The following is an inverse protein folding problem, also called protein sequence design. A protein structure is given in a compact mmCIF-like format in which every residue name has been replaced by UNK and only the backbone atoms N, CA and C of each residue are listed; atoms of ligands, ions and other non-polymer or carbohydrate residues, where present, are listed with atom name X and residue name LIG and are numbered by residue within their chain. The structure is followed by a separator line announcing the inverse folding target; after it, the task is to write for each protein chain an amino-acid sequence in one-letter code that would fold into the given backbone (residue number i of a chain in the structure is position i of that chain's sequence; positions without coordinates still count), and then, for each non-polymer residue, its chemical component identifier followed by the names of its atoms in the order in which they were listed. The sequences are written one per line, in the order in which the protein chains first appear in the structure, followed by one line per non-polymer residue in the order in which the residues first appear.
data_IF_435331865327
#
_entry.id   IF_435331865327
#
_cell.length_a   1.000
_cell.length_b   1.000
_cell.length_c   1.000
_cell.angle_alpha   90.00
_cell.angle_beta   90.00
_cell.angle_gamma   90.00
#
_symmetry.space_group_name_H-M   'P 1'
#
loop_
_entity.id
_entity.type
_entity.pdbx_description
1 polymer ?
#
# COMPACT_ATOMS: atom_id res chain seq x y z
N UNK A 1 -31.80 17.07 -64.17
CA UNK A 1 -31.83 17.11 -62.47
C UNK A 1 -31.81 16.36 -61.28
N UNK A 2 -32.12 15.36 -60.96
CA UNK A 2 -32.35 14.20 -60.82
C UNK A 2 -30.87 13.41 -60.42
N UNK A 3 -29.63 13.05 -61.40
CA UNK A 3 -28.56 12.43 -60.82
C UNK A 3 -27.36 13.76 -60.48
N UNK A 4 -27.83 14.54 -60.14
CA UNK A 4 -27.18 15.73 -59.52
C UNK A 4 -27.51 15.89 -57.95
N UNK A 5 -28.49 16.05 -57.57
CA UNK A 5 -28.72 15.34 -56.75
C UNK A 5 -28.82 14.21 -55.43
N UNK A 6 -28.51 13.23 -56.64
CA UNK A 6 -28.37 11.94 -55.62
C UNK A 6 -27.13 12.06 -55.04
N UNK A 7 -26.09 12.52 -56.05
CA UNK A 7 -24.86 12.55 -56.10
C UNK A 7 -24.38 13.68 -55.12
N UNK A 8 -25.14 14.71 -54.97
CA UNK A 8 -24.90 15.34 -53.31
C UNK A 8 -25.91 14.38 -52.35
N UNK A 9 -26.19 13.74 -52.37
CA UNK A 9 -27.03 13.12 -51.03
C UNK A 9 -25.67 12.26 -50.45
N UNK A 10 -25.49 11.15 -51.54
CA UNK A 10 -24.28 10.36 -51.14
C UNK A 10 -22.91 10.86 -50.83
N UNK A 11 -22.51 11.80 -51.37
CA UNK A 11 -21.29 12.60 -50.58
C UNK A 11 -21.35 13.00 -48.78
N UNK A 12 -22.73 13.66 -48.81
CA UNK A 12 -22.97 14.17 -47.71
C UNK A 12 -23.68 12.97 -46.58
N UNK A 13 -24.26 12.03 -47.01
CA UNK A 13 -23.52 10.47 -45.97
C UNK A 13 -22.67 10.18 -46.06
N UNK A 14 -21.60 9.94 -47.09
CA UNK A 14 -20.42 10.14 -46.98
C UNK A 14 -19.76 10.63 -46.09
N UNK A 15 -20.02 11.82 -45.73
CA UNK A 15 -19.03 12.75 -44.75
C UNK A 15 -19.68 12.37 -43.38
N UNK A 16 -21.29 12.29 -43.31
CA UNK A 16 -21.51 11.96 -42.24
C UNK A 16 -21.22 10.11 -41.43
N UNK A 17 -20.78 10.07 -42.20
CA UNK A 17 -20.19 8.33 -41.74
C UNK A 17 -19.44 8.74 -41.33
N UNK A 18 -18.47 9.46 -42.21
CA UNK A 18 -16.94 9.55 -42.00
C UNK A 18 -16.93 10.33 -40.57
N UNK A 19 -17.36 11.24 -40.39
CA UNK A 19 -17.43 11.91 -39.05
C UNK A 19 -17.87 11.04 -38.06
N UNK A 20 -18.35 10.50 -38.24
CA UNK A 20 -19.32 9.47 -37.40
C UNK A 20 -17.93 8.63 -36.73
N UNK A 21 -17.18 8.11 -37.63
CA UNK A 21 -16.54 6.93 -37.30
C UNK A 21 -15.04 7.89 -36.44
N UNK A 22 -14.87 9.05 -37.22
CA UNK A 22 -14.24 9.85 -36.40
C UNK A 22 -14.53 10.07 -35.20
N UNK A 23 -15.35 10.12 -34.04
CA UNK A 23 -15.94 10.77 -33.36
C UNK A 23 -15.77 9.24 -32.58
N UNK A 24 -16.43 7.80 -33.25
CA UNK A 24 -16.40 6.65 -32.36
C UNK A 24 -14.57 6.20 -32.36
N UNK A 25 -13.94 6.63 -32.91
CA UNK A 25 -12.70 5.87 -33.07
C UNK A 25 -11.69 7.00 -31.99
N UNK A 26 -12.40 8.33 -31.67
CA UNK A 26 -11.94 9.27 -30.45
C UNK A 26 -12.50 8.37 -29.18
N UNK A 27 -13.67 8.05 -28.92
CA UNK A 27 -13.79 7.49 -27.62
C UNK A 27 -13.70 6.63 -27.63
N UNK A 28 -13.63 5.81 -28.64
CA UNK A 28 -12.75 4.32 -28.96
C UNK A 28 -11.01 4.32 -28.28
N UNK A 29 -10.73 5.59 -28.90
CA UNK A 29 -9.00 5.86 -28.30
C UNK A 29 -9.05 6.12 -26.17
N UNK A 30 -10.01 7.02 -25.89
CA UNK A 30 -10.13 7.31 -24.85
C UNK A 30 -10.60 6.50 -23.73
N UNK A 31 -11.50 5.83 -24.18
CA UNK A 31 -12.30 4.42 -23.43
C UNK A 31 -10.88 3.53 -22.97
N UNK A 32 -9.78 3.58 -24.51
CA UNK A 32 -8.49 2.14 -24.26
C UNK A 32 -7.81 3.07 -23.18
N UNK A 33 -7.40 4.50 -23.37
CA UNK A 33 -6.72 5.23 -22.61
C UNK A 33 -7.29 4.91 -20.97
N UNK A 34 -8.31 4.94 -20.79
CA UNK A 34 -8.91 4.34 -19.15
C UNK A 34 -9.05 3.29 -18.45
N UNK A 35 -8.34 2.13 -19.79
CA UNK A 35 -8.34 0.55 -18.89
C UNK A 35 -7.10 0.72 -19.13
N UNK A 36 -6.24 -0.18 -18.21
CA UNK A 36 -5.16 0.05 -17.46
C UNK A 36 -4.02 -0.16 -18.40
N UNK A 37 -4.00 -0.79 -19.76
CA UNK A 37 -3.23 -1.00 -21.02
C UNK A 37 -2.08 0.28 -21.08
N UNK A 38 -2.97 1.57 -21.42
CA UNK A 38 -2.45 2.72 -21.68
C UNK A 38 -1.94 3.07 -20.49
N UNK A 39 -2.33 3.31 -19.39
CA UNK A 39 -1.63 3.53 -17.97
C UNK A 39 -0.23 3.30 -18.27
N UNK A 40 0.01 1.68 -18.37
CA UNK A 40 1.64 1.28 -18.62
C UNK A 40 2.52 2.09 -20.55
N UNK A 41 1.78 2.31 -20.88
CA UNK A 41 2.71 3.17 -21.77
C UNK A 41 2.61 4.35 -21.68
N UNK A 42 1.55 5.37 -20.49
CA UNK A 42 2.32 6.60 -20.32
C UNK A 42 3.28 6.63 -19.34
N UNK A 43 3.40 5.38 -18.29
CA UNK A 43 3.77 5.43 -17.29
C UNK A 43 5.58 5.10 -17.64
N UNK A 44 5.51 4.61 -19.24
CA UNK A 44 6.63 4.20 -19.76
C UNK A 44 7.41 5.61 -20.45
N UNK A 45 6.66 6.25 -20.74
CA UNK A 45 6.98 7.48 -21.54
C UNK A 45 7.41 8.34 -20.34
N UNK A 46 6.83 7.94 -19.33
CA UNK A 46 7.45 9.89 -18.12
C UNK A 46 8.67 8.76 -17.25
N UNK A 47 8.57 7.95 -17.50
CA UNK A 47 9.97 7.07 -16.83
C UNK A 47 11.58 7.33 -18.13
N UNK A 48 11.14 7.87 -19.37
CA UNK A 48 12.00 7.91 -20.41
C UNK A 48 12.13 9.26 -20.30
N UNK A 49 11.20 9.79 -19.95
CA UNK A 49 11.53 11.42 -19.89
C UNK A 49 11.98 12.61 -18.61
N UNK A 50 11.29 11.89 -17.26
CA UNK A 50 11.79 11.98 -16.15
C UNK A 50 12.93 11.31 -15.79
N UNK A 51 13.10 10.28 -16.05
CA UNK A 51 14.50 9.31 -15.51
C UNK A 51 14.00 8.79 -13.90
N UNK A 52 13.25 8.89 -13.68
CA UNK A 52 13.14 8.00 -12.27
C UNK A 52 14.12 7.07 -11.57
N UNK A 53 14.62 7.85 -10.34
CA UNK A 53 15.57 6.87 -9.82
C UNK A 53 14.86 5.41 -9.12
N UNK A 54 13.45 5.21 -9.17
CA UNK A 54 12.59 4.12 -8.69
C UNK A 54 12.31 3.36 -9.56
N UNK A 55 12.61 2.59 -10.83
CA UNK A 55 12.10 1.77 -11.74
C UNK A 55 10.97 1.04 -10.85
N UNK A 56 11.22 0.26 -10.05
CA UNK A 56 9.82 -0.49 -9.14
C UNK A 56 9.06 0.07 -7.92
N UNK A 57 9.27 1.79 -7.83
CA UNK A 57 7.82 2.20 -7.70
C UNK A 57 6.91 2.23 -7.84
N UNK A 58 6.56 2.22 -9.95
CA UNK A 58 5.58 1.56 -10.29
C UNK A 58 4.79 0.79 -9.98
N UNK A 59 5.23 -0.26 -9.63
CA UNK A 59 4.39 -2.08 -9.52
C UNK A 59 4.00 -1.97 -8.49
N UNK A 60 3.97 -0.65 -7.05
CA UNK A 60 3.44 -0.46 -5.89
C UNK A 60 2.04 0.14 -6.86
N UNK A 61 0.66 -1.06 -5.72
CA UNK A 61 -0.36 -0.37 -5.89
C UNK A 61 -0.66 0.81 -5.64
N UNK A 62 -0.53 1.27 -4.11
CA UNK A 62 -0.04 2.87 -3.58
C UNK A 62 1.16 3.16 -3.68
N UNK A 63 1.51 4.40 -3.63
CA UNK A 63 2.69 5.19 -2.83
C UNK A 63 2.95 6.33 -3.02
N UNK A 64 3.34 7.22 -2.10
CA UNK A 64 3.61 8.42 -1.89
C UNK A 64 5.01 8.41 -1.08
N UNK A 65 5.96 9.36 -2.10
CA UNK A 65 7.43 9.69 -1.56
C UNK A 65 6.80 11.71 -1.45
N UNK A 66 7.27 11.55 0.03
CA UNK A 66 7.08 13.29 0.51
C UNK A 66 8.57 13.79 1.33
N UNK A 67 8.51 14.89 0.98
CA UNK A 67 9.77 15.35 1.66
C UNK A 67 9.25 16.14 3.17
N UNK A 68 9.53 15.47 4.25
CA UNK A 68 8.87 15.86 5.99
C UNK A 68 9.59 17.41 6.53
N UNK A 69 10.37 17.95 5.87
CA UNK A 69 11.04 19.38 5.87
C UNK A 69 10.35 20.35 5.59
N UNK A 70 9.18 20.02 4.50
CA UNK A 70 8.69 20.99 3.74
C UNK A 70 7.09 20.60 3.10
N UNK A 71 6.80 19.40 3.55
CA UNK A 71 5.82 18.94 2.86
C UNK A 71 5.72 18.64 1.62
N UNK A 72 6.61 18.59 0.85
CA UNK A 72 6.68 18.59 -0.52
C UNK A 72 6.08 17.02 -1.16
N UNK A 73 5.62 16.82 -2.24
CA UNK A 73 4.88 15.86 -2.41
C UNK A 73 6.08 15.06 -3.45
N UNK A 74 6.64 14.65 -3.57
CA UNK A 74 7.66 13.86 -5.26
C UNK A 74 6.93 13.68 -5.96
N UNK A 75 6.37 12.20 -5.27
CA UNK A 75 5.57 11.30 -6.31
C UNK A 75 4.47 10.91 -5.53
N UNK A 76 3.40 10.84 -6.36
CA UNK A 76 1.90 10.03 -5.75
C UNK A 76 1.06 9.22 -6.51
N UNK A 77 0.82 8.42 -6.08
CA UNK A 77 -0.10 7.49 -6.65
C UNK A 77 -1.00 6.60 -6.54
N UNK A 78 -1.94 6.78 -6.31
CA UNK A 78 -3.47 6.44 -5.43
C UNK A 78 -3.14 6.30 -4.09
N UNK A 79 -2.60 7.73 -3.53
CA UNK A 79 -2.38 7.84 -2.06
C UNK A 79 -3.18 8.17 -1.21
N UNK A 80 -4.01 8.07 -1.66
CA UNK A 80 -5.94 8.46 -0.93
C UNK A 80 -6.60 7.07 -0.82
N UNK A 81 -6.54 6.55 -1.86
CA UNK A 81 -7.09 4.85 -1.63
C UNK A 81 -6.68 3.91 -0.59
N UNK A 82 -7.60 3.36 0.28
CA UNK A 82 -7.08 2.35 1.10
C UNK A 82 -6.78 1.05 0.69
N UNK A 83 -5.70 0.87 1.48
CA UNK A 83 -4.89 -0.41 1.15
C UNK A 83 -4.82 -1.69 2.08
N UNK A 84 -4.98 -2.95 2.17
CA UNK A 84 -4.53 -3.67 2.99
C UNK A 84 -3.34 -3.50 3.36
N UNK A 85 -2.78 -3.22 4.65
CA UNK A 85 -1.43 -2.68 5.08
C UNK A 85 -0.64 -4.03 5.29
N UNK A 86 -1.21 -5.04 5.52
CA UNK A 86 -0.44 -6.26 5.95
C UNK A 86 0.58 -6.14 6.75
N UNK A 87 1.73 -6.85 6.58
CA UNK A 87 3.07 -6.32 7.97
C UNK A 87 3.67 -5.14 7.82
N UNK A 88 2.99 -3.90 6.89
CA UNK A 88 3.12 -2.84 7.51
C UNK A 88 2.95 -2.00 8.54
N UNK A 89 1.38 -3.06 9.20
CA UNK A 89 1.13 -2.41 10.28
C UNK A 89 2.00 -2.13 10.97
N UNK A 90 2.82 -3.36 11.10
CA UNK A 90 4.03 -3.30 12.52
C UNK A 90 4.48 -2.23 12.17
N UNK A 91 4.95 -1.27 11.71
CA UNK A 91 5.45 0.05 11.63
C UNK A 91 4.46 0.92 12.29
N UNK A 92 3.25 0.81 12.53
CA UNK A 92 2.13 1.65 13.25
C UNK A 92 2.65 1.28 14.68
N UNK A 93 2.48 -0.09 15.21
CA UNK A 93 2.99 -0.41 16.52
C UNK A 93 4.05 -0.24 17.61
N UNK A 94 5.14 -0.60 16.43
CA UNK A 94 6.57 0.16 16.65
C UNK A 94 6.54 1.64 17.23
N UNK A 95 6.04 2.44 16.20
CA UNK A 95 5.92 4.16 16.49
C UNK A 95 5.08 4.15 17.77
N UNK A 96 4.15 3.41 18.21
CA UNK A 96 3.59 3.67 19.03
C UNK A 96 4.16 3.45 20.54
N UNK A 97 4.81 2.09 19.80
CA UNK A 97 5.71 1.29 21.54
C UNK A 97 6.69 2.60 21.96
N UNK A 98 6.98 3.01 21.15
CA UNK A 98 8.39 4.37 21.36
C UNK A 98 7.97 5.19 22.20
N UNK A 99 6.60 5.15 21.74
CA UNK A 99 5.76 6.39 22.84
C UNK A 99 5.76 6.06 24.79
N UNK A 100 5.46 4.83 24.98
CA UNK A 100 5.34 4.30 26.09
C UNK A 100 6.33 3.48 26.91
N UNK A 101 7.73 3.30 25.93
CA UNK A 101 8.93 2.50 26.56
C UNK A 101 10.74 2.88 25.75
N UNK A 102 11.53 2.66 26.89
CA UNK A 102 12.67 3.15 26.29
C UNK A 102 12.75 1.83 25.26
N UNK A 103 13.91 1.47 24.17
CA UNK A 103 14.51 0.66 23.62
C UNK A 103 15.08 -0.16 24.12
N UNK A 104 15.81 -0.35 25.08
CA UNK A 104 16.51 -0.83 26.27
C UNK A 104 15.70 -1.32 27.06
N UNK A 105 14.38 -1.15 27.36
CA UNK A 105 13.32 -1.87 28.10
C UNK A 105 13.28 -3.48 28.14
N UNK A 106 13.60 -3.79 29.49
CA UNK A 106 13.18 -5.83 28.90
C UNK A 106 12.21 -5.68 29.38
N UNK A 107 11.54 -6.50 28.16
CA UNK A 107 10.49 -7.33 27.91
C UNK A 107 10.45 -8.88 28.10
N UNK A 108 9.63 -9.37 29.04
CA UNK A 108 9.19 -10.86 29.05
C UNK A 108 8.53 -11.31 28.26
N UNK A 109 8.98 -12.32 27.48
CA UNK A 109 8.07 -12.78 26.36
C UNK A 109 7.29 -14.09 27.31
N UNK A 110 6.16 -14.03 27.22
CA UNK A 110 5.19 -15.33 27.97
C UNK A 110 4.46 -15.91 26.83
N UNK A 111 4.29 -17.50 27.42
CA UNK A 111 3.83 -18.26 26.44
C UNK A 111 2.35 -18.05 25.90
N UNK A 112 1.82 -17.27 26.53
CA UNK A 112 0.32 -16.63 26.52
C UNK A 112 0.69 -15.71 25.36
N UNK A 113 1.09 -14.92 25.17
CA UNK A 113 1.42 -13.60 24.09
C UNK A 113 1.67 -14.60 22.73
N UNK A 114 2.79 -15.53 23.07
CA UNK A 114 3.15 -16.32 21.60
C UNK A 114 2.25 -16.94 21.54
N UNK A 115 1.70 -17.84 22.14
CA UNK A 115 0.53 -18.48 21.48
C UNK A 115 -0.88 -17.85 20.54
N UNK A 116 -1.09 -16.99 20.41
CA UNK A 116 -1.73 -15.85 19.86
C UNK A 116 -1.62 -16.22 18.28
N UNK A 117 -0.65 -15.97 18.19
CA UNK A 117 0.33 -16.24 16.77
C UNK A 117 -0.25 -17.80 16.03
N UNK A 118 -1.12 -17.01 15.10
CA UNK A 118 -1.97 -17.99 14.19
C UNK A 118 -0.68 -18.50 13.33
N UNK A 119 -1.03 -19.88 12.71
CA UNK A 119 -0.75 -20.57 11.98
C UNK A 119 -0.25 -20.95 11.08
N UNK A 120 0.57 -20.72 10.65
CA UNK A 120 0.93 -20.49 8.93
C UNK A 120 1.10 -19.12 8.28
N UNK A 121 1.95 -18.32 9.85
CA UNK A 121 1.57 -16.72 9.74
C UNK A 121 3.96 -16.67 9.83
N UNK A 122 4.27 -15.84 9.43
CA UNK A 122 5.56 -15.75 9.47
C UNK A 122 6.08 -15.62 11.24
N UNK A 123 6.85 -16.00 11.75
CA UNK A 123 7.17 -16.18 13.10
C UNK A 123 9.13 -15.43 13.06
N UNK A 124 9.29 -15.18 14.25
CA UNK A 124 10.65 -15.15 14.53
C UNK A 124 11.49 -16.10 15.52
N UNK A 125 10.43 -17.17 16.41
CA UNK A 125 10.64 -18.19 17.09
C UNK A 125 11.01 -17.47 18.38
N UNK A 126 9.99 -16.90 18.67
CA UNK A 126 10.56 -16.01 20.23
C UNK A 126 10.26 -17.51 21.49
N UNK A 127 11.38 -17.03 22.03
CA UNK A 127 11.27 -18.15 22.99
C UNK A 127 10.47 -17.54 24.23
N UNK A 128 9.96 -18.01 25.26
CA UNK A 128 10.08 -17.73 26.28
C UNK A 128 11.48 -17.51 27.16
N UNK A 129 11.37 -16.02 27.44
CA UNK A 129 12.65 -15.55 28.06
C UNK A 129 12.74 -13.90 27.99
N UNK A 130 13.49 -13.31 28.69
CA UNK A 130 13.69 -11.56 28.51
C UNK A 130 13.91 -11.53 27.00
N UNK A 131 13.72 -10.20 26.46
CA UNK A 131 14.38 -9.43 25.57
C UNK A 131 14.25 -8.01 25.71
N UNK A 132 15.54 -7.58 24.73
CA UNK A 132 15.39 -5.85 24.81
C UNK A 132 14.24 -5.65 23.84
N UNK A 133 13.49 -4.86 24.11
CA UNK A 133 12.57 -4.09 23.38
C UNK A 133 12.63 -3.96 21.81
N UNK A 134 13.95 -3.27 21.47
CA UNK A 134 14.60 -2.92 20.24
C UNK A 134 14.72 -4.41 19.83
N UNK A 135 15.11 -5.42 20.18
CA UNK A 135 15.20 -6.73 19.60
C UNK A 135 13.80 -7.24 19.35
N UNK A 136 12.89 -7.24 19.79
CA UNK A 136 11.76 -7.30 19.59
C UNK A 136 11.19 -7.00 17.94
N UNK A 137 11.35 -5.35 18.29
CA UNK A 137 11.11 -4.88 17.08
C UNK A 137 12.05 -5.10 15.69
N UNK A 138 13.32 -5.79 15.91
CA UNK A 138 13.91 -6.19 14.79
C UNK A 138 13.29 -7.76 14.45
N UNK A 139 13.17 -8.33 15.39
CA UNK A 139 12.54 -9.95 15.39
C UNK A 139 11.12 -9.28 14.71
N UNK A 140 10.23 -8.44 14.75
CA UNK A 140 9.18 -7.91 14.15
C UNK A 140 9.06 -7.50 12.67
N UNK A 141 10.53 -6.93 12.34
CA UNK A 141 10.56 -6.18 11.01
C UNK A 141 11.46 -6.87 10.49
N UNK A 142 12.28 -7.62 10.44
CA UNK A 142 13.21 -8.88 9.71
C UNK A 142 12.58 -9.99 9.30
N UNK A 143 12.12 -10.83 9.80
CA UNK A 143 11.54 -12.25 9.65
C UNK A 143 9.96 -11.90 9.33
N UNK A 144 9.29 -10.78 9.81
CA UNK A 144 7.94 -10.24 9.90
C UNK A 144 7.38 -10.71 11.14
N UNK A 145 8.22 -11.50 12.26
CA UNK A 145 7.67 -12.37 13.03
C UNK A 145 6.14 -11.43 14.02
N UNK A 146 5.30 -12.68 13.89
CA UNK A 146 3.79 -12.00 14.60
C UNK A 146 3.84 -12.61 16.08
N UNK A 147 4.87 -13.81 16.22
CA UNK A 147 4.92 -13.97 17.52
C UNK A 147 6.16 -12.77 18.60
N UNK A 148 6.66 -12.16 17.77
CA UNK A 148 7.52 -10.78 18.42
C UNK A 148 6.29 -9.85 18.63
N UNK A 149 5.36 -9.50 17.75
CA UNK A 149 4.72 -8.55 17.43
C UNK A 149 3.55 -8.95 18.79
N UNK A 150 3.18 -10.07 19.10
CA UNK A 150 2.08 -10.20 19.95
C UNK A 150 3.00 -9.79 21.42
N UNK A 151 4.21 -10.73 21.77
CA UNK A 151 4.76 -10.25 23.05
C UNK A 151 4.98 -8.46 22.96
N UNK A 152 5.31 -7.59 21.43
CA UNK A 152 5.24 -6.17 22.08
C UNK A 152 4.30 -5.76 22.39
N UNK A 153 2.83 -6.00 22.03
CA UNK A 153 1.42 -5.85 22.23
C UNK A 153 1.03 -5.95 23.29
N UNK A 154 1.23 -7.29 24.14
CA UNK A 154 1.14 -7.66 25.42
C UNK A 154 2.25 -6.54 26.39
N UNK A 155 3.02 -6.85 26.37
CA UNK A 155 3.96 -5.40 26.89
C UNK A 155 2.92 -4.16 27.04
N UNK A 156 3.10 -3.83 25.81
CA UNK A 156 2.41 -2.39 25.68
C UNK A 156 1.17 -2.43 26.80
N UNK A 157 0.20 -2.96 26.04
CA UNK A 157 -1.12 -3.46 26.96
C UNK A 157 -0.73 -3.60 28.17
N UNK A 158 0.20 -4.04 28.76
CA UNK A 158 0.28 -4.03 30.37
C UNK A 158 0.88 -2.56 30.93
N UNK A 159 1.59 -2.07 29.84
CA UNK A 159 1.62 -0.80 30.94
C UNK A 159 0.40 0.16 30.67
N UNK A 160 -0.60 0.05 29.72
CA UNK A 160 -1.56 0.88 29.10
C UNK A 160 -2.66 0.52 30.49
N UNK A 161 -3.08 -0.81 30.40
CA UNK A 161 -4.14 -1.24 31.48
C UNK A 161 -3.09 -2.39 32.47
N UNK A 162 -2.76 -1.98 33.50
CA UNK A 162 -1.88 -2.56 34.35
C UNK A 162 -2.81 -3.68 35.11
N UNK A 163 -4.32 -3.29 35.12
CA UNK A 163 -5.34 -4.17 36.11
C UNK A 163 -5.78 -5.50 34.69
N UNK A 164 -5.10 -5.69 33.36
CA UNK A 164 -5.75 -6.78 33.08
C UNK A 164 -5.00 -7.84 33.29
N UNK A 165 -5.71 -9.28 33.05
CA UNK A 165 -5.16 -10.20 34.01
C UNK A 165 -4.92 -11.20 33.00
N UNK A 166 -4.82 -11.26 31.73
CA UNK A 166 -3.96 -12.00 30.63
C UNK A 166 -3.38 -11.38 29.50
N UNK A 167 -3.16 -12.30 28.77
CA UNK A 167 -2.34 -11.47 27.72
C UNK A 167 -3.58 -10.82 26.41
N UNK A 168 -4.41 -11.58 26.37
CA UNK A 168 -5.94 -11.36 25.73
C UNK A 168 -6.28 -10.26 25.92
N UNK A 169 -6.70 -10.20 27.09
CA UNK A 169 -6.60 -8.43 27.82
C UNK A 169 -5.88 -7.33 27.28
N UNK A 170 -4.31 -7.66 27.40
CA UNK A 170 -3.84 -6.32 27.05
C UNK A 170 -3.83 -6.37 25.70
N UNK A 171 -4.02 -7.11 24.67
CA UNK A 171 -3.63 -7.00 23.28
C UNK A 171 -5.31 -6.39 22.39
N UNK A 172 -6.11 -6.31 23.13
CA UNK A 172 -7.51 -5.78 23.32
C UNK A 172 -7.96 -4.56 23.04
#
# INVERSE_FOLDING_TARGET
MKRKYRRKKIRLVGAVVFLALMIFSSVFVIWQMKTNEFGGLIDRIEEVFYGTPFKNAYNAKSLILVDLSNDEVFISKRENEQQLPASLAKLFVIKYAVTLADLDSIVSANYEAISLTKSGSSVANIKTKEYYLQNLFAAMLVPSGNDAAYVVADYCGGLLSPQAKNSQERIN
#
